data_IF_508312577244
#
_entry.id   IF_508312577244
#
_cell.length_a   1.000
_cell.length_b   1.000
_cell.length_c   1.000
_cell.angle_alpha   90.00
_cell.angle_beta   90.00
_cell.angle_gamma   90.00
#
_symmetry.space_group_name_H-M   'P 1'
#
loop_
_entity.id
_entity.type
_entity.pdbx_description
1 polymer ?
#
# COMPACT_ATOMS: atom_id res chain seq x y z
N UNK A 1 25.62 -9.84 1.32
CA UNK A 1 24.68 -9.00 1.99
C UNK A 1 24.90 -7.94 0.95
N UNK A 2 23.29 -6.83 0.94
CA UNK A 2 23.72 -6.23 -0.06
C UNK A 2 22.99 -4.47 1.37
N UNK A 3 23.32 -4.96 3.06
CA UNK A 3 23.06 -4.36 3.54
C UNK A 3 24.20 -2.97 3.44
N UNK A 4 23.57 -1.37 3.39
CA UNK A 4 24.32 -0.28 3.68
C UNK A 4 24.85 -0.53 5.08
N UNK A 5 25.64 -0.30 5.86
CA UNK A 5 25.89 -0.15 7.73
C UNK A 5 25.03 1.25 8.07
N UNK A 6 25.86 2.35 7.27
CA UNK A 6 25.68 3.40 8.08
C UNK A 6 23.93 4.24 8.11
N UNK A 7 23.53 3.76 6.19
CA UNK A 7 22.04 3.92 6.66
C UNK A 7 21.21 2.93 7.66
N UNK A 8 21.65 1.38 7.66
CA UNK A 8 21.13 0.69 8.73
C UNK A 8 21.14 1.26 10.13
N UNK A 9 22.44 2.13 10.73
CA UNK A 9 22.39 2.93 11.85
C UNK A 9 21.61 3.56 11.93
N UNK A 10 21.52 4.74 10.80
CA UNK A 10 20.77 5.75 10.62
C UNK A 10 19.74 5.42 10.58
N UNK A 11 18.79 4.08 10.21
CA UNK A 11 17.26 4.07 10.63
C UNK A 11 16.90 4.05 11.47
N UNK A 12 17.76 2.80 12.53
CA UNK A 12 18.01 2.54 13.95
C UNK A 12 17.90 3.99 14.31
N UNK A 13 18.84 4.97 14.40
CA UNK A 13 18.45 6.52 15.33
C UNK A 13 17.22 6.82 15.17
N UNK A 14 16.51 6.93 14.08
CA UNK A 14 15.53 7.36 13.53
C UNK A 14 14.37 7.03 14.13
N UNK A 15 14.13 5.39 14.67
CA UNK A 15 13.37 5.04 15.43
C UNK A 15 13.67 4.98 16.69
N UNK A 16 15.11 4.90 16.98
CA UNK A 16 14.45 4.46 18.75
C UNK A 16 15.24 5.77 19.63
N UNK A 17 15.47 6.96 18.70
CA UNK A 17 15.59 8.17 19.61
C UNK A 17 14.49 9.31 18.92
N UNK A 18 14.33 10.62 19.92
CA UNK A 18 14.18 11.76 19.55
C UNK A 18 14.32 12.59 18.87
N UNK A 19 15.88 11.98 18.14
CA UNK A 19 16.23 13.36 17.66
C UNK A 19 15.70 13.90 15.97
N UNK A 20 14.93 13.03 14.99
CA UNK A 20 14.38 12.92 14.02
C UNK A 20 12.59 12.84 14.01
N UNK A 21 12.28 12.67 14.73
CA UNK A 21 10.69 11.91 14.71
C UNK A 21 10.25 11.96 16.69
N UNK A 22 9.21 13.18 16.58
CA UNK A 22 8.59 12.79 18.00
C UNK A 22 7.48 11.30 18.12
N UNK A 23 7.60 10.74 18.86
CA UNK A 23 7.08 9.54 18.90
C UNK A 23 5.78 10.31 19.93
N UNK A 24 5.13 9.21 19.41
CA UNK A 24 3.58 9.73 21.01
C UNK A 24 4.22 8.82 22.47
N UNK A 25 4.75 7.67 21.98
CA UNK A 25 4.69 6.74 23.46
C UNK A 25 5.88 6.02 22.46
N UNK A 26 6.58 5.03 23.34
CA UNK A 26 7.73 3.62 23.08
C UNK A 26 7.26 2.72 22.69
N UNK A 27 5.43 2.52 22.78
CA UNK A 27 4.28 1.31 22.39
C UNK A 27 4.59 1.41 20.39
N UNK A 28 4.71 2.21 20.35
CA UNK A 28 3.74 2.63 18.79
C UNK A 28 5.26 1.75 18.04
N UNK A 29 5.00 1.30 17.19
CA UNK A 29 5.74 0.50 16.35
C UNK A 29 5.92 0.86 14.53
N UNK A 30 6.97 0.82 14.29
CA UNK A 30 7.26 1.44 12.85
C UNK A 30 8.08 0.30 12.33
N UNK A 31 7.55 0.01 10.92
CA UNK A 31 8.50 -1.19 10.27
C UNK A 31 8.85 -1.09 8.66
N UNK A 32 10.19 -0.94 8.20
CA UNK A 32 10.47 -0.62 6.56
C UNK A 32 11.57 -1.16 5.78
N UNK A 33 11.06 -0.73 4.85
CA UNK A 33 12.09 -1.46 3.81
C UNK A 33 12.77 -0.52 3.13
N UNK A 34 14.33 -0.35 2.58
CA UNK A 34 14.72 0.41 1.65
C UNK A 34 15.48 -0.50 0.74
N UNK A 35 14.77 -0.43 -0.94
CA UNK A 35 15.39 -0.45 -1.61
C UNK A 35 15.85 0.60 -2.39
N UNK A 36 17.07 0.17 -3.21
CA UNK A 36 17.91 0.46 -4.94
C UNK A 36 17.43 0.14 -5.69
N UNK A 37 16.25 1.09 -6.13
CA UNK A 37 15.47 1.00 -7.36
C UNK A 37 15.91 0.50 -8.71
N UNK A 38 17.09 0.66 -9.02
CA UNK A 38 18.02 0.42 -10.05
C UNK A 38 18.24 -1.34 -10.38
N UNK A 39 18.04 -1.98 -8.85
CA UNK A 39 18.58 -3.25 -8.67
C UNK A 39 17.61 -3.98 -8.05
N UNK A 40 16.93 -3.41 -7.56
CA UNK A 40 15.74 -4.39 -6.26
C UNK A 40 16.85 -4.53 -5.04
N UNK A 41 17.77 -4.76 -4.62
CA UNK A 41 18.85 -4.77 -3.11
C UNK A 41 18.20 -4.12 -1.69
N UNK A 42 17.92 -4.70 -1.05
CA UNK A 42 17.49 -4.01 0.37
C UNK A 42 18.50 -3.47 1.07
N UNK A 43 18.70 -2.40 0.88
CA UNK A 43 19.80 -1.16 1.99
C UNK A 43 19.95 -0.84 3.05
N UNK A 44 18.68 -1.21 3.43
CA UNK A 44 18.22 -1.33 4.92
C UNK A 44 16.72 -1.80 5.27
N UNK A 45 16.52 -2.10 6.30
CA UNK A 45 15.71 -3.09 6.80
C UNK A 45 15.50 -2.76 8.30
N UNK A 46 14.47 -2.94 8.88
CA UNK A 46 13.97 -2.60 10.50
C UNK A 46 12.59 -2.91 10.73
N UNK A 47 11.97 -3.78 11.43
CA UNK A 47 10.58 -4.46 11.57
C UNK A 47 10.16 -3.87 12.96
N UNK A 48 10.92 -3.32 13.81
CA UNK A 48 10.59 -2.60 15.07
C UNK A 48 10.93 -1.66 15.79
N UNK A 49 10.43 -0.91 16.52
CA UNK A 49 11.38 -0.25 17.49
C UNK A 49 11.67 -0.47 18.92
N UNK A 50 11.99 0.12 19.84
CA UNK A 50 12.14 -0.07 20.98
C UNK A 50 12.19 -1.71 21.67
N UNK A 51 12.55 -2.90 20.56
CA UNK A 51 12.42 -4.17 20.40
C UNK A 51 13.71 -4.66 21.55
N UNK A 52 13.33 -5.18 22.86
CA UNK A 52 14.75 -5.84 23.23
C UNK A 52 15.56 -6.98 23.10
N UNK A 53 16.76 -6.23 23.27
CA UNK A 53 17.43 -6.80 22.03
C UNK A 53 17.83 -8.15 22.48
N UNK A 54 17.58 -8.87 23.46
CA UNK A 54 17.72 -10.44 23.79
C UNK A 54 16.68 -11.04 23.30
N UNK A 55 15.94 -11.13 21.88
CA UNK A 55 15.30 -11.56 21.09
C UNK A 55 16.08 -11.71 20.04
N UNK A 56 16.53 -12.56 19.45
CA UNK A 56 17.55 -12.90 18.37
C UNK A 56 16.76 -13.77 16.95
N UNK A 57 16.84 -13.00 16.20
CA UNK A 57 15.57 -13.40 15.24
C UNK A 57 14.42 -13.59 15.26
N UNK A 58 13.58 -13.01 16.24
CA UNK A 58 12.22 -13.24 16.10
C UNK A 58 11.13 -12.58 14.76
N UNK A 59 10.03 -12.09 14.99
CA UNK A 59 9.28 -11.78 13.61
C UNK A 59 9.97 -10.62 13.56
N UNK A 60 10.38 -10.53 12.17
CA UNK A 60 10.39 -9.29 11.53
C UNK A 60 9.13 -8.68 10.89
N UNK A 61 8.30 -7.73 11.66
CA UNK A 61 7.44 -7.52 10.91
C UNK A 61 7.49 -6.40 9.55
N UNK A 62 8.70 -6.54 8.98
CA UNK A 62 9.16 -5.55 7.94
C UNK A 62 8.56 -6.51 6.33
N UNK A 63 8.85 -7.77 6.85
CA UNK A 63 8.19 -8.63 5.75
C UNK A 63 6.67 -9.14 6.27
N UNK A 64 6.19 -9.15 7.30
CA UNK A 64 4.94 -10.20 7.38
C UNK A 64 3.80 -9.29 6.81
N UNK A 65 2.77 -10.29 6.13
CA UNK A 65 1.60 -9.21 5.46
C UNK A 65 0.27 -9.35 6.26
N UNK A 66 0.62 -9.42 7.47
CA UNK A 66 -0.61 -9.44 8.32
C UNK A 66 -1.11 -8.40 9.06
N UNK A 67 -0.79 -7.06 8.13
CA UNK A 67 -1.68 -5.87 8.37
C UNK A 67 -2.07 -5.43 7.03
N UNK A 68 -2.86 -4.04 6.77
CA UNK A 68 -3.50 -3.62 6.13
C UNK A 68 -2.43 -2.25 5.85
N UNK A 69 -2.13 -1.86 4.58
CA UNK A 69 -1.42 -1.14 3.56
C UNK A 69 -2.29 0.12 3.10
N UNK A 70 -3.78 -0.32 2.93
CA UNK A 70 -4.76 0.52 3.11
C UNK A 70 -5.10 1.35 1.01
N UNK A 71 -4.83 2.52 1.65
CA UNK A 71 -4.39 3.52 0.39
C UNK A 71 -3.32 3.40 -0.33
N UNK A 72 -2.13 2.80 0.06
CA UNK A 72 -0.99 2.77 -0.86
C UNK A 72 -0.92 1.57 -1.83
N UNK A 73 -1.95 0.72 -1.86
CA UNK A 73 -2.63 0.12 -2.86
C UNK A 73 -3.23 0.26 -4.14
N UNK A 74 -3.89 1.61 -3.48
CA UNK A 74 -4.35 2.18 -5.35
C UNK A 74 -3.97 2.77 -6.47
N UNK A 75 -2.58 3.07 -5.89
CA UNK A 75 -1.52 3.37 -7.43
C UNK A 75 -0.94 2.29 -8.22
N UNK A 76 -1.13 0.69 -7.38
CA UNK A 76 -0.67 -0.58 -8.26
C UNK A 76 -1.74 -1.38 -8.21
N UNK A 77 -3.14 -1.62 -7.86
CA UNK A 77 -3.66 -2.20 -7.90
C UNK A 77 -5.18 -1.42 -9.30
N UNK A 78 -4.98 0.07 -8.91
CA UNK A 78 -6.75 0.76 -9.87
C UNK A 78 -5.51 1.17 -10.21
N UNK A 79 -4.69 2.33 -10.29
CA UNK A 79 -4.66 3.44 -11.07
C UNK A 79 -3.24 3.12 -12.22
N UNK A 80 -2.28 2.54 -11.61
CA UNK A 80 -1.28 1.71 -13.05
C UNK A 80 -1.39 1.05 -13.80
N UNK A 81 -2.64 0.16 -13.31
CA UNK A 81 -3.31 -0.45 -14.54
C UNK A 81 -4.70 -0.27 -15.28
N UNK A 82 -4.90 1.08 -15.06
CA UNK A 82 -5.93 1.80 -15.54
C UNK A 82 -5.07 2.44 -16.29
N UNK A 83 -4.14 2.92 -16.39
CA UNK A 83 -3.07 3.95 -17.29
C UNK A 83 -2.25 2.97 -18.44
N UNK A 84 -2.19 2.02 -17.81
CA UNK A 84 -1.26 0.68 -18.75
C UNK A 84 -2.59 0.19 -19.63
N UNK A 85 -3.59 0.19 -19.17
CA UNK A 85 -4.66 -0.78 -20.17
C UNK A 85 -5.22 0.62 -20.92
N UNK A 86 -4.85 1.57 -21.01
CA UNK A 86 -5.43 2.70 -21.68
C UNK A 86 -7.11 2.96 -20.85
N UNK A 87 -7.43 2.50 -20.17
CA UNK A 87 -9.24 2.60 -19.36
C UNK A 87 -8.74 4.57 -18.99
N UNK A 88 -7.94 5.25 -18.52
CA UNK A 88 -7.59 6.41 -18.95
C UNK A 88 -6.32 6.97 -19.51
N UNK A 89 -6.88 8.29 -20.54
CA UNK A 89 -5.41 8.56 -21.49
C UNK A 89 -4.38 9.68 -20.94
N UNK A 90 -4.92 10.54 -19.35
CA UNK A 90 -4.03 10.91 -18.90
C UNK A 90 -4.36 10.94 -17.21
N UNK A 91 -3.47 11.82 -16.39
CA UNK A 91 -3.60 12.40 -15.23
C UNK A 91 -5.08 13.79 -15.14
N UNK A 92 -5.17 14.38 -16.19
CA UNK A 92 -6.46 14.81 -16.74
C UNK A 92 -8.11 14.55 -16.32
N UNK A 93 -7.45 13.68 -16.96
CA UNK A 93 -9.07 12.59 -16.73
C UNK A 93 -10.28 12.52 -15.95
N UNK A 94 -11.25 13.38 -16.28
CA UNK A 94 -12.20 13.29 -15.14
C UNK A 94 -12.84 12.16 -14.41
N UNK A 95 -12.69 11.53 -13.38
CA UNK A 95 -13.02 11.04 -12.38
C UNK A 95 -14.53 11.27 -11.52
N UNK A 96 -15.22 10.38 -10.97
CA UNK A 96 -16.09 10.46 -10.30
C UNK A 96 -16.17 10.33 -8.88
N UNK A 97 -15.94 11.25 -7.91
CA UNK A 97 -16.26 11.17 -6.48
C UNK A 97 -17.57 11.50 -5.88
N UNK A 98 -18.47 10.60 -6.40
CA UNK A 98 -19.90 10.47 -6.04
C UNK A 98 -20.84 9.31 -5.08
N UNK A 99 -21.61 9.51 -4.76
CA UNK A 99 -22.58 8.20 -3.75
C UNK A 99 -22.50 7.12 -4.96
N UNK A 100 -21.47 5.68 -4.54
CA UNK A 100 -20.98 4.78 -5.24
C UNK A 100 -21.29 3.06 -4.60
N UNK A 101 -21.65 2.17 -5.11
CA UNK A 101 -21.58 1.50 -4.04
C UNK A 101 -20.44 0.07 -4.79
N UNK A 102 -20.49 -0.77 -3.61
CA UNK A 102 -19.36 -1.82 -4.45
C UNK A 102 -20.25 -2.50 -5.50
N UNK A 103 -19.17 -2.77 -6.58
CA UNK A 103 -20.14 -3.61 -7.42
C UNK A 103 -20.77 -4.31 -7.51
N UNK A 104 -21.96 -5.05 -7.73
CA UNK A 104 -23.08 -6.20 -7.79
C UNK A 104 -23.32 -6.27 -6.35
N UNK A 105 -23.22 -5.16 -5.24
CA UNK A 105 -23.29 -5.01 -4.01
C UNK A 105 -24.71 -4.17 -4.04
N UNK A 106 -25.33 -3.53 -2.72
CA UNK A 106 -25.83 -2.37 -2.22
C UNK A 106 -25.16 -1.86 -1.01
N UNK A 107 -23.89 -2.37 -0.99
CA UNK A 107 -22.81 -1.89 0.31
C UNK A 107 -21.94 -0.46 -0.20
N UNK A 108 -22.37 0.92 0.27
CA UNK A 108 -21.83 1.64 0.41
C UNK A 108 -19.96 1.72 0.28
N UNK A 109 -19.54 2.43 -0.98
CA UNK A 109 -17.80 2.89 -0.56
C UNK A 109 -17.96 4.30 0.29
N UNK A 110 -17.51 4.80 1.37
CA UNK A 110 -17.14 5.45 2.08
C UNK A 110 -15.82 6.30 1.71
N UNK A 111 -15.85 7.54 1.22
CA UNK A 111 -14.33 8.15 1.61
C UNK A 111 -14.25 8.36 3.04
N UNK A 112 -12.99 8.96 3.58
CA UNK A 112 -12.68 9.14 5.15
C UNK A 112 -13.73 10.06 5.58
N UNK A 113 -13.77 11.23 5.06
CA UNK A 113 -15.07 12.10 5.21
C UNK A 113 -16.23 12.03 5.16
N UNK A 114 -16.69 10.78 4.64
CA UNK A 114 -18.13 10.46 3.98
C UNK A 114 -18.77 12.18 3.31
N UNK A 115 -17.77 12.46 2.25
CA UNK A 115 -18.16 13.29 1.32
C UNK A 115 -17.99 13.28 0.22
N UNK A 116 -18.22 13.56 -0.69
CA UNK A 116 -18.38 13.73 -2.14
C UNK A 116 -17.81 14.91 -3.25
N UNK A 117 -16.65 15.01 -3.95
CA UNK A 117 -15.95 16.05 -4.49
C UNK A 117 -16.94 16.06 -5.88
N UNK A 118 -17.83 15.39 -6.21
CA UNK A 118 -18.20 15.28 -7.64
C UNK A 118 -17.26 15.07 -8.89
N UNK A 119 -16.98 15.82 -9.49
CA UNK A 119 -16.21 15.14 -10.33
C UNK A 119 -14.82 16.49 -10.56
N UNK A 120 -13.66 15.14 -10.52
CA UNK A 120 -12.55 15.91 -10.48
C UNK A 120 -11.53 14.99 -11.29
N UNK A 121 -10.49 15.83 -11.30
CA UNK A 121 -8.81 15.13 -12.18
C UNK A 121 -8.70 13.64 -11.45
N UNK A 122 -8.15 12.44 -12.08
CA UNK A 122 -7.68 11.51 -11.76
C UNK A 122 -6.67 11.79 -10.68
N UNK A 123 -5.69 12.97 -11.33
CA UNK A 123 -4.81 13.39 -10.42
C UNK A 123 -5.32 14.12 -9.18
N UNK A 124 -6.18 14.48 -9.09
CA UNK A 124 -6.51 15.06 -7.83
C UNK A 124 -7.26 14.04 -7.06
N UNK A 125 -8.09 12.85 -7.26
CA UNK A 125 -8.67 12.00 -7.21
C UNK A 125 -7.58 11.02 -6.31
N UNK A 126 -6.31 10.98 -7.06
CA UNK A 126 -5.12 10.36 -6.32
C UNK A 126 -4.60 11.17 -5.29
N UNK A 127 -4.43 12.59 -5.48
CA UNK A 127 -4.13 13.21 -4.26
C UNK A 127 -4.56 13.31 -3.02
N UNK A 128 -6.30 13.43 -2.88
CA UNK A 128 -7.10 13.14 -1.62
C UNK A 128 -7.05 12.10 -1.59
N UNK A 129 -6.81 11.07 -2.19
CA UNK A 129 -6.75 9.58 -1.67
C UNK A 129 -8.59 8.94 -1.43
N UNK A 130 -9.28 9.63 -2.81
CA UNK A 130 -10.69 9.33 -2.73
C UNK A 130 -10.58 7.83 -3.10
N UNK A 131 -12.13 7.12 -1.76
CA UNK A 131 -11.99 5.85 -2.17
C UNK A 131 -13.26 5.72 -3.47
N UNK A 132 -13.82 6.16 -3.57
CA UNK A 132 -15.13 6.10 -4.66
C UNK A 132 -14.61 6.17 -6.32
N UNK A 133 -13.51 7.01 -6.14
CA UNK A 133 -12.54 6.92 -7.89
C UNK A 133 -12.04 5.41 -8.14
N UNK A 134 -11.25 4.98 -6.60
CA UNK A 134 -9.80 3.83 -6.33
C UNK A 134 -10.99 2.97 -7.28
N UNK A 135 -11.99 2.61 -6.32
CA UNK A 135 -13.33 1.13 -6.20
C UNK A 135 -13.57 1.19 -7.72
N UNK A 136 -14.59 2.35 -8.54
CA UNK A 136 -14.68 2.60 -9.70
C UNK A 136 -13.55 2.25 -11.03
N UNK A 137 -12.05 2.99 -10.75
CA UNK A 137 -11.32 2.49 -11.67
C UNK A 137 -10.99 0.87 -11.49
N UNK A 138 -10.79 -0.09 -10.30
CA UNK A 138 -10.99 -1.41 -10.35
C UNK A 138 -11.63 -2.10 -11.36
N UNK A 139 -12.96 -1.37 -10.64
CA UNK A 139 -13.72 -1.91 -11.61
C UNK A 139 -13.81 -2.07 -13.31
N UNK A 140 -13.42 -1.00 -13.80
CA UNK A 140 -13.00 -0.47 -14.77
C UNK A 140 -11.75 -1.38 -15.41
N UNK A 141 -10.92 -1.39 -15.20
CA UNK A 141 -9.68 -2.19 -15.00
C UNK A 141 -10.33 -3.74 -15.11
N UNK A 142 -11.10 -4.49 -14.29
CA UNK A 142 -11.42 -5.63 -13.76
C UNK A 142 -10.49 -6.31 -13.08
N UNK A 143 -11.43 -6.77 -12.23
CA UNK A 143 -9.92 -7.70 -11.15
C UNK A 143 -9.28 -8.57 -11.53
N UNK A 144 -9.49 -9.56 -12.52
CA UNK A 144 -8.56 -10.38 -13.00
C UNK A 144 -7.21 -9.95 -14.08
N UNK A 145 -7.17 -9.00 -14.76
CA UNK A 145 -6.27 -8.07 -14.82
C UNK A 145 -5.52 -6.79 -14.43
N UNK A 146 -5.99 -6.58 -13.57
CA UNK A 146 -5.78 -6.24 -12.18
C UNK A 146 -4.57 -7.11 -10.84
N UNK A 147 -5.29 -8.07 -10.68
CA UNK A 147 -4.39 -9.27 -10.27
C UNK A 147 -3.37 -9.64 -10.83
N UNK A 148 -3.56 -9.72 -12.55
CA UNK A 148 -2.36 -10.14 -13.12
C UNK A 148 -0.93 -8.88 -13.04
N UNK A 149 -1.83 -7.75 -13.17
CA UNK A 149 -0.78 -6.43 -12.50
C UNK A 149 0.03 -6.64 -11.46
N UNK A 150 -0.72 -6.58 -10.49
CA UNK A 150 0.04 -6.53 -9.33
C UNK A 150 1.18 -8.14 -8.78
N UNK A 151 0.67 -9.29 -9.61
CA UNK A 151 1.67 -10.78 -9.83
C UNK A 151 3.24 -10.26 -10.29
N UNK A 152 3.10 -8.78 -11.50
CA UNK A 152 4.37 -8.65 -12.12
C UNK A 152 5.04 -7.46 -11.32
N UNK A 153 4.29 -7.27 -10.12
CA UNK A 153 4.78 -6.50 -9.09
C UNK A 153 5.30 -6.92 -7.68
N UNK A 154 5.17 -8.66 -7.55
CA UNK A 154 5.26 -9.57 -6.98
C UNK A 154 4.45 -9.60 -5.19
N UNK A 155 2.79 -8.69 -5.77
CA UNK A 155 2.14 -8.71 -5.06
C UNK A 155 1.09 -9.55 -5.45
N UNK A 156 0.52 -10.40 -4.97
CA UNK A 156 -0.27 -11.62 -4.99
C UNK A 156 -1.62 -11.41 -3.96
N UNK A 157 -2.72 -12.20 -4.09
CA UNK A 157 -3.77 -12.61 -3.71
C UNK A 157 -4.76 -13.59 -3.66
N UNK A 158 -5.25 -14.74 -2.82
CA UNK A 158 -6.08 -16.02 -3.36
C UNK A 158 -7.13 -15.65 -4.79
N UNK A 159 -7.84 -14.31 -3.58
CA UNK A 159 -8.82 -14.13 -4.43
C UNK A 159 -8.68 -12.65 -4.56
N UNK A 160 -8.55 -12.02 -5.48
CA UNK A 160 -8.91 -10.20 -5.81
C UNK A 160 -10.25 -9.92 -5.51
N UNK A 161 -10.90 -9.17 -4.65
CA UNK A 161 -12.22 -8.66 -4.55
C UNK A 161 -11.88 -6.77 -4.64
N UNK A 162 -13.36 -6.48 -5.10
CA UNK A 162 -13.14 -4.72 -4.87
C UNK A 162 -12.93 -4.28 -3.90
N UNK A 163 -13.02 -4.73 -2.48
CA UNK A 163 -12.10 -4.09 -1.42
C UNK A 163 -10.55 -4.14 -1.38
N UNK A 164 -9.41 -4.29 -2.13
CA UNK A 164 -8.90 -4.78 -2.67
C UNK A 164 -8.04 -3.04 -2.88
N UNK A 165 -9.16 -2.61 -3.82
CA UNK A 165 -8.88 -1.13 -4.20
C UNK A 165 -8.14 -0.45 -3.32
N UNK A 166 -8.52 -0.25 -1.97
CA UNK A 166 -8.40 0.16 -0.98
C UNK A 166 -8.04 -0.46 0.03
N UNK A 167 -7.62 -1.53 0.27
CA UNK A 167 -6.88 -2.47 1.01
C UNK A 167 -6.03 -3.98 0.71
N UNK A 168 -5.56 -4.02 1.33
CA UNK A 168 -4.41 -5.21 1.01
C UNK A 168 -5.20 -6.09 1.83
N UNK A 169 -5.60 -5.93 2.52
CA UNK A 169 -5.79 -7.23 3.62
C UNK A 169 -6.66 -8.28 2.67
N UNK A 170 -6.48 -9.94 3.00
CA UNK A 170 -6.54 -11.19 2.81
C UNK A 170 -7.29 -12.15 3.41
N UNK A 171 -7.38 -13.14 2.51
CA UNK A 171 -8.66 -14.11 3.41
C UNK A 171 -7.90 -15.44 4.11
N UNK A 172 -6.50 -15.43 3.58
CA UNK A 172 -5.09 -16.00 3.84
C UNK A 172 -3.97 -15.83 4.36
N UNK A 173 -3.47 -16.16 5.40
CA UNK A 173 -2.52 -15.23 6.04
C UNK A 173 -1.37 -15.74 5.64
N UNK A 174 -0.74 -16.23 4.60
CA UNK A 174 0.20 -16.52 3.98
C UNK A 174 1.36 -15.12 3.92
N UNK A 175 2.39 -15.43 3.84
CA UNK A 175 3.74 -14.52 3.30
C UNK A 175 3.85 -13.24 2.00
N UNK A 176 2.80 -14.55 1.29
CA UNK A 176 2.95 -14.24 -0.72
C UNK A 176 1.99 -13.44 -0.60
N UNK A 177 0.73 -13.54 0.26
CA UNK A 177 -0.01 -12.95 -0.45
C UNK A 177 -0.33 -11.05 0.17
N UNK A 178 -1.08 -10.51 -0.20
CA UNK A 178 -0.80 -8.83 0.57
C UNK A 178 0.09 -8.04 0.42
N UNK A 179 0.46 -7.21 1.44
CA UNK A 179 1.86 -6.21 1.22
C UNK A 179 2.67 -6.37 3.02
N UNK A 180 3.91 -5.91 2.31
CA UNK A 180 4.75 -5.79 3.58
C UNK A 180 5.33 -4.46 3.12
N UNK A 181 6.38 -4.23 4.05
CA UNK A 181 6.96 -2.82 3.78
C UNK A 181 8.12 -3.57 2.47
N UNK A 182 8.50 -4.69 3.10
CA UNK A 182 9.74 -5.44 1.35
C UNK A 182 8.67 -5.38 0.47
N UNK A 183 7.70 -5.73 0.17
CA UNK A 183 6.74 -5.76 -1.25
C UNK A 183 6.60 -4.67 -1.47
N UNK A 184 6.43 -3.53 -0.83
CA UNK A 184 5.58 -2.24 -1.20
C UNK A 184 6.81 -0.66 -1.39
N UNK A 185 8.15 -1.46 -1.03
CA UNK A 185 9.32 -0.73 -1.65
C UNK A 185 9.71 -1.22 -2.95
#
# INVERSE_FOLDING_TARGET
TNVDQEAQKHLWDIYNTDEYVAYPDDELQVASTIVDVSNGKVIAQLGARHQSSNVSFGINQAVETNRDWGSTMKPITDYAPALEYGVYDSTATIVHDEPYNYPGTDTPVYNWDRGYFGNITLQYALQQSRNVPAVETLNKVGLNRAKTFLNGLGIDYPSLHYSNAISSNTTESDKKYGASSEKMA
#
